data_IF_907611165130
#
_entry.id   IF_907611165130
#
_cell.length_a   1.000
_cell.length_b   1.000
_cell.length_c   1.000
_cell.angle_alpha   90.00
_cell.angle_beta   90.00
_cell.angle_gamma   90.00
#
_symmetry.space_group_name_H-M   'P 1'
#
loop_
_entity.id
_entity.type
_entity.pdbx_description
1 polymer ?
#
# COMPACT_ATOMS: atom_id res chain seq x y z
N UNK A 1 -25.80 10.66 -4.47
CA UNK A 1 -25.54 9.43 -3.95
C UNK A 1 -23.84 9.76 -4.81
N UNK A 2 -23.00 9.65 -3.90
CA UNK A 2 -21.72 9.52 -4.35
C UNK A 2 -21.46 8.19 -4.87
N UNK A 3 -20.87 8.11 -6.19
CA UNK A 3 -20.67 6.75 -6.89
C UNK A 3 -19.39 6.10 -5.83
N UNK A 4 -19.73 4.40 -5.73
CA UNK A 4 -18.67 3.63 -5.11
C UNK A 4 -17.46 3.89 -6.06
N UNK A 5 -16.28 3.40 -5.51
CA UNK A 5 -14.79 3.19 -6.33
C UNK A 5 -15.64 1.71 -7.24
N UNK A 6 -16.05 1.19 -6.77
CA UNK A 6 -16.80 0.17 -8.01
C UNK A 6 -17.19 0.42 -8.76
N UNK A 7 -18.12 1.76 -8.87
CA UNK A 7 -18.90 2.06 -9.67
C UNK A 7 -18.36 3.25 -10.37
N UNK A 8 -17.27 4.05 -10.16
CA UNK A 8 -16.35 4.99 -10.94
C UNK A 8 -15.57 4.64 -11.45
N UNK A 9 -14.64 2.98 -11.23
CA UNK A 9 -13.55 2.86 -11.96
C UNK A 9 -13.48 2.30 -13.13
N UNK A 10 -14.61 1.14 -13.79
CA UNK A 10 -14.82 0.58 -14.98
C UNK A 10 -14.78 1.10 -15.85
N UNK A 11 -14.09 1.11 -17.26
CA UNK A 11 -13.88 2.06 -18.30
C UNK A 11 -12.83 3.41 -17.85
N UNK A 12 -12.53 3.61 -16.75
CA UNK A 12 -11.69 4.97 -16.30
C UNK A 12 -10.33 4.20 -16.65
N UNK A 13 -9.52 5.02 -17.61
CA UNK A 13 -7.93 4.81 -17.79
C UNK A 13 -7.28 4.44 -16.72
N UNK A 14 -7.12 5.29 -15.91
CA UNK A 14 -6.16 4.80 -14.69
C UNK A 14 -6.90 4.14 -13.42
N UNK A 15 -7.78 4.78 -13.07
CA UNK A 15 -8.51 3.57 -12.29
C UNK A 15 -9.18 2.15 -12.33
N UNK A 16 -9.28 2.19 -13.93
CA UNK A 16 -10.19 0.37 -14.06
C UNK A 16 -8.88 -0.30 -13.75
N UNK A 17 -7.91 -0.35 -14.74
CA UNK A 17 -6.54 -1.13 -14.77
C UNK A 17 -6.28 -1.72 -13.11
N UNK A 18 -6.24 -0.28 -12.18
CA UNK A 18 -5.89 -0.29 -10.87
C UNK A 18 -7.31 -1.33 -9.96
N UNK A 19 -8.07 -1.11 -10.13
CA UNK A 19 -9.55 -1.69 -9.32
C UNK A 19 -9.69 -3.13 -10.57
N UNK A 20 -9.37 -3.91 -11.20
CA UNK A 20 -9.47 -5.23 -11.83
C UNK A 20 -8.24 -6.06 -11.53
N UNK A 21 -7.40 -5.30 -11.49
CA UNK A 21 -5.63 -6.21 -11.63
C UNK A 21 -5.06 -6.18 -10.14
N UNK A 22 -5.03 -5.11 -9.14
CA UNK A 22 -4.20 -4.47 -8.24
C UNK A 22 -5.21 -4.13 -6.51
N UNK A 23 -6.05 -3.83 -6.94
CA UNK A 23 -7.05 -3.15 -5.66
C UNK A 23 -7.65 -4.43 -4.92
N UNK A 24 -7.31 -4.78 -3.84
CA UNK A 24 -7.29 -5.65 -3.08
C UNK A 24 -6.93 -7.02 -3.60
N UNK A 25 -5.73 -7.20 -4.11
CA UNK A 25 -5.17 -8.54 -4.86
C UNK A 25 -3.86 -8.66 -3.82
N UNK A 26 -4.03 -9.78 -3.00
CA UNK A 26 -2.52 -10.34 -2.57
C UNK A 26 -1.38 -10.47 -3.19
N UNK A 27 -0.17 -10.10 -2.59
CA UNK A 27 0.77 -10.24 -3.19
C UNK A 27 1.67 -10.25 -2.21
N UNK A 28 3.32 -10.82 -2.44
CA UNK A 28 4.35 -11.69 -1.59
C UNK A 28 5.25 -10.83 -1.76
N UNK A 29 5.56 -10.31 -2.91
CA UNK A 29 6.56 -9.73 -3.37
C UNK A 29 6.45 -8.48 -2.52
N UNK A 30 7.60 -8.58 -2.05
CA UNK A 30 8.52 -7.14 -1.20
C UNK A 30 8.30 -5.46 -2.18
N UNK A 31 8.70 -5.65 -3.29
CA UNK A 31 8.40 -4.32 -4.45
C UNK A 31 7.59 -4.17 -4.46
N UNK A 32 6.40 -5.16 -4.46
CA UNK A 32 4.87 -4.67 -5.00
C UNK A 32 4.40 -4.17 -3.32
N UNK A 33 4.73 -4.71 -2.31
CA UNK A 33 4.49 -4.15 -1.14
C UNK A 33 4.95 -2.78 -0.85
N UNK A 34 6.08 -3.06 -0.75
CA UNK A 34 7.03 -1.60 -0.65
C UNK A 34 6.43 0.07 -1.52
N UNK A 35 6.42 -0.80 -3.30
CA UNK A 35 5.46 0.44 -3.72
C UNK A 35 4.44 0.85 -3.64
N UNK A 36 2.83 0.16 -2.79
CA UNK A 36 2.03 0.39 -2.64
C UNK A 36 1.87 0.67 -1.20
N UNK A 37 3.45 1.06 -0.12
CA UNK A 37 3.09 1.85 0.78
C UNK A 37 3.86 3.37 0.63
N UNK A 38 4.81 3.09 -0.51
CA UNK A 38 5.56 4.60 -1.03
C UNK A 38 4.04 5.11 -1.88
N UNK A 39 3.31 4.88 -2.72
CA UNK A 39 2.25 5.47 -3.07
C UNK A 39 0.96 6.01 -2.64
N UNK A 40 0.78 5.07 -0.79
CA UNK A 40 -0.11 5.40 -0.21
C UNK A 40 0.65 6.67 0.92
N UNK A 41 1.20 6.79 1.04
CA UNK A 41 2.11 7.57 1.66
C UNK A 41 2.08 9.08 1.23
N UNK A 42 2.62 8.92 -0.37
CA UNK A 42 2.26 10.31 -1.15
C UNK A 42 0.90 10.48 -1.47
N UNK A 43 0.09 9.71 -1.40
CA UNK A 43 -1.53 9.83 -1.39
C UNK A 43 -1.57 11.07 -0.51
N UNK A 44 -1.76 11.30 0.49
CA UNK A 44 -2.05 12.22 1.96
C UNK A 44 -1.93 13.43 0.70
N UNK A 45 -3.26 14.02 0.88
CA UNK A 45 -3.78 15.25 0.63
C UNK A 45 -4.07 15.66 -0.70
N UNK A 46 -3.77 14.28 -1.63
CA UNK A 46 -3.93 14.41 -3.06
C UNK A 46 -5.47 13.35 -3.34
N UNK A 47 -5.85 13.11 -4.62
CA UNK A 47 -6.24 12.30 -4.88
C UNK A 47 -5.85 11.22 -5.47
N UNK A 48 -6.40 9.77 -6.00
CA UNK A 48 -5.64 8.75 -6.22
C UNK A 48 -5.01 8.85 -7.47
N UNK A 49 -6.12 9.21 -8.23
CA UNK A 49 -6.01 9.84 -9.65
C UNK A 49 -4.54 10.28 -9.98
N UNK A 50 -4.23 11.29 -8.73
CA UNK A 50 -3.16 11.93 -8.90
C UNK A 50 -1.84 11.19 -9.44
N UNK A 51 -1.98 10.04 -8.37
CA UNK A 51 -1.09 9.23 -7.69
C UNK A 51 -1.05 7.97 -9.00
N UNK A 52 -1.86 7.72 -9.41
CA UNK A 52 -1.56 6.51 -10.52
C UNK A 52 -1.34 7.07 -11.38
N UNK A 53 -1.47 8.48 -11.79
CA UNK A 53 -0.80 9.16 -13.09
C UNK A 53 0.92 9.72 -12.92
N UNK A 54 1.11 9.59 -11.59
CA UNK A 54 2.54 9.95 -11.51
C UNK A 54 3.10 8.91 -11.27
N UNK A 55 2.38 7.43 -11.33
CA UNK A 55 3.22 5.96 -10.80
C UNK A 55 4.61 5.43 -11.31
N UNK A 56 4.51 6.10 -12.69
CA UNK A 56 5.57 5.79 -13.62
C UNK A 56 6.67 6.53 -13.69
N UNK A 57 6.87 7.54 -13.09
CA UNK A 57 7.80 8.63 -12.60
C UNK A 57 8.03 8.06 -11.27
N UNK A 58 7.19 7.84 -10.14
CA UNK A 58 7.72 7.56 -9.00
C UNK A 58 8.60 6.17 -8.83
N UNK A 59 7.87 5.30 -10.05
CA UNK A 59 8.75 3.95 -10.32
C UNK A 59 10.11 4.52 -10.72
N UNK A 60 10.31 4.96 -11.69
CA UNK A 60 11.71 5.79 -12.20
C UNK A 60 12.67 6.20 -10.89
N UNK A 61 11.98 7.15 -10.04
CA UNK A 61 12.56 8.23 -9.30
C UNK A 61 13.19 7.34 -8.05
N UNK A 62 12.28 6.60 -7.96
CA UNK A 62 12.89 5.19 -6.24
C UNK A 62 13.31 3.64 -6.73
N UNK A 63 13.53 3.81 -8.35
CA UNK A 63 15.00 2.92 -9.16
C UNK A 63 13.96 1.81 -8.89
N UNK A 64 12.46 1.62 -9.61
CA UNK A 64 12.16 0.67 -9.17
C UNK A 64 11.18 -0.09 -8.10
N UNK A 65 11.62 0.92 -6.88
CA UNK A 65 11.13 0.53 -5.45
C UNK A 65 11.93 -0.58 -5.23
N UNK A 66 13.36 -0.63 -5.13
CA UNK A 66 14.20 -1.47 -5.26
C UNK A 66 14.48 -1.10 -3.63
N UNK A 67 14.19 -1.59 -2.86
CA UNK A 67 14.07 -1.47 -1.19
C UNK A 67 15.56 -0.92 -0.49
N UNK A 68 16.25 -1.92 -1.20
CA UNK A 68 17.89 -1.97 -0.75
C UNK A 68 18.62 -0.80 -1.47
N UNK A 69 18.21 -0.26 -2.68
CA UNK A 69 18.67 0.73 -3.45
C UNK A 69 18.09 1.87 -2.38
N UNK A 70 16.95 2.07 -2.56
CA UNK A 70 16.14 3.58 -1.54
C UNK A 70 16.57 3.59 -0.40
N UNK A 71 17.02 2.08 0.97
CA UNK A 71 17.52 2.24 1.66
C UNK A 71 19.08 3.03 1.79
N UNK A 72 19.59 2.68 1.05
CA UNK A 72 20.84 3.27 0.28
C UNK A 72 20.82 4.93 0.06
N UNK A 73 19.88 5.96 -0.35
CA UNK A 73 19.32 6.61 -0.45
C UNK A 73 20.48 7.58 0.65
N UNK A 74 21.16 8.80 0.07
CA UNK A 74 21.81 9.42 0.88
C UNK A 74 21.26 11.49 0.64
N UNK A 75 22.42 12.23 0.59
CA UNK A 75 21.81 13.76 0.49
C UNK A 75 21.36 13.63 -1.22
N UNK A 76 22.09 13.55 -1.81
CA UNK A 76 22.46 13.01 -3.56
C UNK A 76 20.98 12.77 -3.96
N UNK A 77 20.28 11.88 -3.17
CA UNK A 77 18.96 11.33 -3.72
C UNK A 77 17.97 12.17 -3.29
N UNK A 78 18.28 12.56 -1.99
CA UNK A 78 16.97 13.52 -1.70
C UNK A 78 16.92 14.66 -1.43
N UNK A 79 18.12 15.15 -2.60
CA UNK A 79 18.34 16.47 -3.26
C UNK A 79 17.76 16.58 -5.09
N UNK A 80 17.92 15.10 -5.47
CA UNK A 80 17.35 14.75 -6.93
C UNK A 80 15.86 14.59 -6.59
N UNK A 81 15.75 13.92 -5.97
CA UNK A 81 13.54 13.66 -5.43
C UNK A 81 13.32 14.91 -5.47
N UNK A 82 13.64 16.00 -4.70
CA UNK A 82 12.99 17.34 -4.30
C UNK A 82 13.12 18.16 -5.47
N UNK A 83 13.88 18.08 -6.32
CA UNK A 83 14.11 18.56 -7.92
C UNK A 83 13.02 18.33 -8.83
N UNK A 84 12.83 16.77 -8.37
CA UNK A 84 11.77 15.97 -9.27
C UNK A 84 10.21 16.36 -9.69
N UNK A 85 10.01 17.00 -10.78
CA UNK A 85 8.74 17.50 -10.96
C UNK A 85 7.32 16.27 -11.20
N UNK A 86 8.01 15.25 -11.59
CA UNK A 86 7.14 13.57 -12.12
C UNK A 86 6.74 13.37 -11.20
N UNK A 87 7.23 13.47 -9.13
CA UNK A 87 6.60 13.21 -8.30
C UNK A 87 6.06 14.37 -7.18
N UNK A 88 5.94 14.03 -6.27
CA UNK A 88 5.32 15.23 -5.45
C UNK A 88 6.58 15.28 -4.60
N UNK A 89 7.08 16.71 -4.62
CA UNK A 89 8.22 17.28 -4.13
C UNK A 89 7.99 18.31 -2.52
N UNK A 90 7.91 16.69 -1.70
CA UNK A 90 7.67 17.09 -0.07
C UNK A 90 9.01 16.51 0.66
N UNK A 91 9.47 17.30 1.05
CA UNK A 91 10.77 16.76 1.99
C UNK A 91 10.34 15.74 2.91
N UNK A 92 9.36 15.51 3.82
CA UNK A 92 8.92 14.79 4.72
C UNK A 92 8.54 13.53 4.33
N UNK A 93 7.58 13.50 3.20
CA UNK A 93 7.68 12.19 2.46
C UNK A 93 8.36 11.44 2.00
N UNK A 94 9.67 12.12 1.13
CA UNK A 94 10.61 12.07 0.95
C UNK A 94 11.54 11.20 1.44
N UNK A 95 11.61 11.61 3.04
CA UNK A 95 12.11 11.34 4.32
C UNK A 95 11.78 10.13 4.33
N UNK A 96 10.54 10.10 4.54
CA UNK A 96 9.84 8.52 5.33
C UNK A 96 9.87 7.80 4.38
N UNK A 97 10.10 7.80 2.80
CA UNK A 97 10.14 6.67 2.22
C UNK A 97 11.41 6.25 2.44
N UNK A 98 12.34 6.73 2.57
CA UNK A 98 13.90 6.42 2.55
C UNK A 98 13.96 5.42 3.70
N UNK A 99 13.40 6.25 5.07
CA UNK A 99 13.49 5.68 6.37
C UNK A 99 12.63 3.98 6.34
N UNK A 100 11.47 4.44 5.93
CA UNK A 100 10.63 2.87 5.78
C UNK A 100 11.33 2.17 4.87
N UNK A 101 11.92 2.12 4.16
CA UNK A 101 12.97 1.24 3.07
C UNK A 101 14.22 0.87 4.28
N UNK A 102 14.79 1.14 4.92
CA UNK A 102 15.75 1.32 5.55
C UNK A 102 15.33 0.25 6.81
N UNK A 103 14.18 0.84 7.48
CA UNK A 103 13.33 -0.44 8.62
C UNK A 103 12.65 -1.36 7.81
N UNK A 104 12.34 -1.58 6.69
CA UNK A 104 12.45 -2.51 5.93
C UNK A 104 13.23 -3.85 5.58
N UNK A 105 14.19 -3.38 5.50
CA UNK A 105 15.53 -4.33 5.60
C UNK A 105 15.91 -4.52 6.88
N UNK A 106 16.05 -3.64 7.43
CA UNK A 106 16.20 -4.19 8.84
C UNK A 106 15.19 -5.52 9.74
N UNK A 107 13.99 -5.53 9.35
CA UNK A 107 12.87 -6.76 9.32
C UNK A 107 13.28 -7.65 8.75
N UNK A 108 13.95 -7.48 7.66
CA UNK A 108 14.17 -9.27 7.31
C UNK A 108 15.36 -10.22 8.20
N UNK A 109 16.00 -9.47 9.07
CA UNK A 109 16.75 -10.22 10.19
C UNK A 109 15.74 -10.93 11.14
N UNK A 110 14.88 -10.54 11.15
CA UNK A 110 13.68 -10.94 12.01
C UNK A 110 12.71 -11.81 11.40
N UNK A 111 11.83 -11.58 10.43
CA UNK A 111 11.15 -11.75 9.63
C UNK A 111 11.01 -12.51 8.28
N UNK A 112 12.13 -12.53 7.46
CA UNK A 112 13.25 -12.73 6.59
C UNK A 112 12.22 -11.43 4.90
N UNK A 113 11.31 -10.96 5.39
CA UNK A 113 10.98 -9.96 4.09
C UNK A 113 10.03 -8.68 4.68
N UNK A 114 9.64 -8.03 4.27
CA UNK A 114 7.91 -7.31 4.57
C UNK A 114 6.91 -8.05 4.86
N UNK A 115 6.97 -8.49 3.45
CA UNK A 115 5.49 -9.83 3.26
C UNK A 115 6.09 -10.69 4.62
N UNK A 116 6.71 -11.07 4.86
CA UNK A 116 6.89 -12.28 5.97
C UNK A 116 6.56 -11.28 7.66
N UNK A 117 7.18 -9.97 7.59
CA UNK A 117 6.32 -9.45 8.77
C UNK A 117 5.07 -8.73 9.08
N UNK A 118 4.70 -8.69 7.55
CA UNK A 118 2.93 -8.80 7.94
C UNK A 118 3.00 -9.83 8.00
N UNK A 119 3.30 -11.32 7.60
CA UNK A 119 2.26 -12.58 7.77
C UNK A 119 2.50 -12.98 9.46
N UNK A 120 3.14 -12.54 9.56
CA UNK A 120 3.85 -12.95 11.43
C UNK A 120 2.80 -11.81 12.23
N UNK A 121 2.55 -10.63 11.73
CA UNK A 121 1.85 -10.10 12.66
C UNK A 121 0.20 -9.74 12.51
N UNK A 122 -0.53 -10.78 11.24
CA UNK A 122 -2.05 -11.34 10.44
C UNK A 122 -3.01 -12.18 11.41
N UNK A 123 -3.38 -11.92 12.06
CA UNK A 123 -4.53 -11.28 11.50
C UNK A 123 -4.66 -9.59 12.72
N UNK A 124 -5.02 -8.81 12.59
CA UNK A 124 -4.84 -7.91 13.39
C UNK A 124 -6.27 -6.86 12.71
N UNK A 125 -7.35 -6.29 13.59
CA UNK A 125 -7.62 -4.92 13.44
C UNK A 125 -7.52 -4.22 12.64
N UNK A 126 -7.93 -2.84 11.94
CA UNK A 126 -7.30 -2.00 11.15
C UNK A 126 -6.67 -0.92 12.37
N UNK A 127 -6.86 -1.01 13.44
CA UNK A 127 -6.59 0.36 14.59
C UNK A 127 -5.72 -0.45 15.51
N UNK A 128 -5.50 -2.28 15.31
CA UNK A 128 -4.10 -2.54 16.07
C UNK A 128 -3.20 -2.22 14.23
N UNK A 129 -3.06 -2.62 13.30
CA UNK A 129 -2.71 -2.20 12.37
C UNK A 129 -1.92 -0.69 12.87
N UNK A 130 -2.96 0.35 12.70
CA UNK A 130 -2.33 1.35 12.95
C UNK A 130 -1.36 1.81 13.57
N UNK A 131 -1.63 1.26 14.85
CA UNK A 131 -1.07 0.77 16.35
C UNK A 131 0.75 0.70 15.88
N UNK A 132 0.51 -0.67 15.50
CA UNK A 132 1.93 -1.43 15.11
C UNK A 132 2.47 -0.50 13.94
N UNK A 133 1.99 0.13 12.68
CA UNK A 133 2.79 0.82 11.59
C UNK A 133 3.22 1.75 11.96
N UNK A 134 2.42 2.82 13.16
CA UNK A 134 3.00 3.86 13.95
C UNK A 134 4.76 3.82 14.96
N UNK A 135 4.48 2.48 15.17
CA UNK A 135 5.50 2.12 15.85
C UNK A 135 6.72 1.84 15.14
N UNK A 136 6.33 0.84 14.05
CA UNK A 136 7.55 0.57 13.05
C UNK A 136 7.63 1.55 11.95
N UNK A 137 7.02 2.30 11.62
CA UNK A 137 6.89 3.35 10.26
C UNK A 137 7.27 4.48 9.98
N UNK A 138 7.39 5.52 9.34
CA UNK A 138 7.48 6.99 9.56
C UNK A 138 5.74 6.89 8.49
N UNK A 139 5.09 8.26 8.57
CA UNK A 139 4.20 8.44 7.94
C UNK A 139 3.08 7.91 7.66
N UNK A 140 2.68 6.89 8.40
CA UNK A 140 1.67 5.75 8.52
C UNK A 140 0.44 5.41 9.29
N UNK A 141 -0.08 7.04 8.69
CA UNK A 141 -1.44 7.54 9.62
C UNK A 141 -2.50 6.37 9.67
N UNK A 142 -3.78 6.37 9.98
CA UNK A 142 -4.68 5.66 9.59
C UNK A 142 -5.51 5.34 8.43
N UNK A 143 -5.11 6.79 7.46
CA UNK A 143 -5.84 6.12 5.84
C UNK A 143 -5.30 5.05 5.42
N UNK A 144 -3.80 5.82 5.45
CA UNK A 144 -2.57 5.75 4.91
C UNK A 144 -2.53 3.78 4.81
N UNK A 145 -2.22 3.43 6.30
CA UNK A 145 -2.50 2.07 6.35
C UNK A 145 -3.75 1.28 6.40
N UNK A 146 -4.54 1.74 6.34
CA UNK A 146 -6.20 1.47 5.84
C UNK A 146 -6.22 0.77 4.41
N UNK A 147 -6.18 1.79 3.61
CA UNK A 147 -5.82 1.70 2.26
C UNK A 147 -4.75 1.37 1.51
N UNK A 148 -3.35 0.78 1.99
CA UNK A 148 -2.43 0.33 2.08
C UNK A 148 -2.74 -1.14 2.29
N UNK A 149 -3.22 -1.45 3.66
CA UNK A 149 -3.55 -3.13 3.89
C UNK A 149 -4.93 -3.40 2.93
N UNK A 150 -5.74 -2.47 2.56
CA UNK A 150 -7.02 -2.81 2.16
C UNK A 150 -6.25 -3.19 0.40
N UNK A 151 -5.86 -2.46 -0.32
CA UNK A 151 -5.29 -3.02 -1.31
C UNK A 151 -4.35 -3.74 -1.90
N UNK A 152 -3.83 -4.58 -0.32
CA UNK A 152 -2.87 -5.88 -0.43
C UNK A 152 -4.02 -7.03 -0.03
N UNK A 153 -5.28 -6.92 0.11
CA UNK A 153 -6.15 -7.73 0.77
C UNK A 153 -6.17 -8.51 2.18
N UNK A 154 -4.66 -7.54 2.73
CA UNK A 154 -4.87 -7.72 4.80
C UNK A 154 -6.63 -6.85 5.35
N UNK A 155 -6.49 -6.18 4.83
CA UNK A 155 -8.30 -6.04 5.37
C UNK A 155 -9.41 -5.58 4.24
N UNK A 156 -10.46 -6.43 4.61
CA UNK A 156 -12.00 -6.35 3.75
C UNK A 156 -12.05 -4.81 3.28
N UNK A 157 -13.25 -5.06 1.96
CA UNK A 157 -13.72 -3.47 1.55
C UNK A 157 -13.21 -2.87 0.52
N UNK A 158 -12.33 -4.12 -0.38
CA UNK A 158 -11.33 -3.44 -1.48
C UNK A 158 -12.56 -3.13 -2.65
N UNK A 159 -13.20 -4.40 -2.85
CA UNK A 159 -14.86 -4.19 -3.56
C UNK A 159 -15.88 -4.92 -2.78
N UNK A 160 -16.85 -3.76 -3.46
CA UNK A 160 -17.91 -4.33 -3.18
C UNK A 160 -18.72 -5.67 -3.38
N UNK A 161 -19.72 -6.12 -2.65
CA UNK A 161 -20.16 -8.02 -2.66
C UNK A 161 -20.54 -8.03 -4.16
N UNK A 162 -20.93 -7.06 -4.54
CA UNK A 162 -21.75 -7.45 -6.02
C UNK A 162 -20.88 -6.82 -7.31
N UNK A 163 -19.26 -6.59 -7.04
CA UNK A 163 -18.47 -5.84 -8.01
C UNK A 163 -17.86 -7.33 -8.58
N UNK A 164 -17.56 -7.39 -9.64
CA UNK A 164 -17.73 -8.70 -10.25
C UNK A 164 -16.09 -9.18 -10.36
N UNK A 165 -15.22 -8.02 -9.83
CA UNK A 165 -13.96 -8.10 -9.50
C UNK A 165 -13.69 -9.00 -8.40
N UNK A 166 -14.66 -8.42 -7.29
CA UNK A 166 -14.82 -9.30 -5.91
C UNK A 166 -14.68 -10.91 -5.82
N UNK A 167 -15.18 -11.40 -6.88
CA UNK A 167 -15.23 -12.78 -7.28
C UNK A 167 -13.67 -12.81 -7.80
N UNK A 168 -13.15 -12.74 -8.19
CA UNK A 168 -11.81 -13.02 -8.67
C UNK A 168 -10.92 -12.99 -7.74
N UNK A 169 -11.13 -11.59 -6.83
CA UNK A 169 -10.21 -11.23 -5.31
C UNK A 169 -10.75 -12.81 -4.61
N UNK A 170 -11.79 -13.15 -4.12
CA UNK A 170 -12.40 -13.73 -3.10
C UNK A 170 -11.49 -15.22 -3.61
N UNK A 171 -11.86 -15.37 -4.96
CA UNK A 171 -10.93 -16.61 -5.50
C UNK A 171 -9.48 -16.74 -5.02
N UNK A 172 -8.96 -15.62 -5.31
CA UNK A 172 -7.32 -16.04 -4.59
C UNK A 172 -7.06 -15.92 -3.26
N UNK A 173 -8.06 -16.27 -2.43
CA UNK A 173 -8.45 -15.83 -0.88
C UNK A 173 -7.19 -15.27 -0.70
N UNK A 174 -8.26 -13.90 -0.21
CA UNK A 174 -6.85 -13.37 0.57
C UNK A 174 -6.80 -13.69 1.84
N UNK A 175 -5.40 -12.64 2.19
CA UNK A 175 -5.12 -12.93 3.92
C UNK A 175 -6.76 -12.36 4.91
N UNK A 176 -6.88 -11.60 4.64
CA UNK A 176 -8.60 -10.89 5.32
C UNK A 176 -9.56 -12.42 5.40
N UNK A 177 -9.51 -13.22 3.98
CA UNK A 177 -10.81 -13.75 4.05
C UNK A 177 -10.15 -15.03 4.60
N UNK A 178 -8.83 -15.65 4.32
CA UNK A 178 -8.28 -16.82 5.25
C UNK A 178 -8.92 -16.71 6.66
N UNK A 179 -8.29 -15.35 7.11
CA UNK A 179 -8.31 -15.03 8.60
C UNK A 179 -9.69 -15.15 8.62
N UNK A 180 -10.94 -15.21 8.04
CA UNK A 180 -12.03 -15.04 8.79
C UNK A 180 -12.76 -16.10 8.66
N UNK A 181 -12.26 -16.88 7.60
CA UNK A 181 -12.34 -18.60 7.71
C UNK A 181 -12.12 -18.96 8.38
N UNK A 182 -10.64 -18.84 9.38
CA UNK A 182 -9.68 -19.76 10.52
C UNK A 182 -10.70 -19.11 11.26
N UNK A 183 -11.78 -18.03 11.87
CA UNK A 183 -12.44 -17.91 13.15
C UNK A 183 -12.20 -16.53 13.54
N UNK A 184 -11.40 -15.94 12.63
CA UNK A 184 -11.18 -14.34 13.30
C UNK A 184 -12.48 -13.23 12.90
N UNK A 185 -13.01 -12.45 13.90
CA UNK A 185 -14.07 -11.92 13.55
C UNK A 185 -13.47 -10.41 14.26
N UNK A 186 -12.28 -10.03 14.02
CA UNK A 186 -12.09 -8.35 14.70
C UNK A 186 -11.92 -7.05 13.14
N UNK A 187 -12.49 -7.98 12.28
CA UNK A 187 -12.71 -6.59 11.02
C UNK A 187 -13.71 -6.01 11.57
N UNK A 188 -13.66 -4.93 10.84
CA UNK A 188 -15.20 -3.89 11.26
C UNK A 188 -15.31 -3.69 9.69
N UNK A 189 -16.86 -3.36 9.19
CA UNK A 189 -17.10 -2.91 8.21
C UNK A 189 -16.44 -1.68 7.55
N UNK A 190 -16.22 -1.51 6.31
CA UNK A 190 -15.77 -0.16 5.74
C UNK A 190 -16.96 0.80 6.49
N UNK A 191 -16.77 2.07 7.02
CA UNK A 191 -17.56 3.39 7.00
C UNK A 191 -17.79 3.80 5.84
#
# INVERSE_FOLDING_TARGET
MSLTYCAAAPGHPHHGPYHDGEYGFPSSDDRVLFERLVLEINQAGLSWLTILKKRDAFRAAFDGFDIDRVAAYGEAERVRLLADAGIIRNRLKVDAVIDNARRIVALRETHGSFDGWLRAHHPLSKAEWVKLFGRTFRFTGGEIVGEFLMSLGYLPGAHQADCPVQTVVLGLNPPWKAAVDAGYSGYQPKE
#
